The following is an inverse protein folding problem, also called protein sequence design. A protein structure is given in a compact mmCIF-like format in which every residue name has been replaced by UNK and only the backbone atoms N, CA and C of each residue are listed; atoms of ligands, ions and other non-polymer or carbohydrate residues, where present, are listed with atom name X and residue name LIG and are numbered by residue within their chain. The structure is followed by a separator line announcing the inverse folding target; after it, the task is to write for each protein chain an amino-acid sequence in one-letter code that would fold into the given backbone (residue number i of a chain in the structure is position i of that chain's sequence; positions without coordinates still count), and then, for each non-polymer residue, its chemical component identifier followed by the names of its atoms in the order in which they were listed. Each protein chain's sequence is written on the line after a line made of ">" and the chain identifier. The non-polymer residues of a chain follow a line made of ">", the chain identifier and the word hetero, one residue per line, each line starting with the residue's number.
data_IF_698172764524
#
_entry.id   IF_698172764524
#
_cell.length_a   1.000
_cell.length_b   1.000
_cell.length_c   1.000
_cell.angle_alpha   90.00
_cell.angle_beta   90.00
_cell.angle_gamma   90.00
#
_symmetry.space_group_name_H-M   'P 1'
#
loop_
_entity.id
_entity.type
_entity.pdbx_description
1 polymer ?
#
# COMPACT_ATOMS: atom_id res chain seq x y z
N UNK A 1 -19.56 -4.76 -57.67
CA UNK A 1 -18.12 -4.44 -56.81
C UNK A 1 -18.70 -3.47 -55.37
N UNK A 2 -19.45 -2.41 -56.06
CA UNK A 2 -19.77 -1.44 -54.67
C UNK A 2 -20.31 -1.81 -53.71
N UNK A 3 -21.86 -2.44 -53.40
CA UNK A 3 -22.49 -2.83 -52.72
C UNK A 3 -21.30 -3.47 -51.20
N UNK A 4 -20.87 -4.05 -51.46
CA UNK A 4 -19.79 -4.20 -50.69
C UNK A 4 -19.02 -3.34 -50.04
N UNK A 5 -17.62 -2.28 -50.84
CA UNK A 5 -17.49 -1.26 -50.29
C UNK A 5 -18.65 -0.67 -49.25
N UNK A 6 -19.66 -0.38 -49.61
CA UNK A 6 -20.60 0.12 -49.10
C UNK A 6 -20.76 -0.36 -47.56
N UNK A 7 -20.97 -2.03 -47.61
CA UNK A 7 -21.06 -2.31 -45.93
C UNK A 7 -19.93 -2.51 -45.62
N UNK A 8 -18.74 -2.46 -45.96
CA UNK A 8 -17.38 -2.55 -45.17
C UNK A 8 -17.01 -0.88 -44.72
N UNK A 9 -17.65 0.11 -45.45
CA UNK A 9 -17.46 1.42 -45.11
C UNK A 9 -18.51 1.67 -43.61
N UNK A 10 -19.81 1.37 -43.84
CA UNK A 10 -20.52 1.32 -42.60
C UNK A 10 -20.45 0.82 -41.42
N UNK A 11 -19.52 -0.48 -41.65
CA UNK A 11 -18.58 -1.55 -40.81
C UNK A 11 -17.38 -0.28 -40.10
N UNK A 12 -16.84 0.26 -40.24
CA UNK A 12 -15.72 0.71 -40.40
C UNK A 12 -16.01 2.16 -39.46
N UNK A 13 -17.13 3.14 -39.99
CA UNK A 13 -17.67 4.22 -39.53
C UNK A 13 -18.37 3.86 -37.89
N UNK A 14 -19.03 2.57 -38.31
CA UNK A 14 -19.95 2.16 -36.45
C UNK A 14 -18.32 1.70 -35.75
N UNK A 15 -16.94 1.45 -36.20
CA UNK A 15 -15.77 1.34 -35.12
C UNK A 15 -15.50 2.56 -34.90
N UNK A 16 -15.58 3.55 -35.09
CA UNK A 16 -14.34 4.58 -34.90
C UNK A 16 -15.13 5.26 -33.26
N UNK A 17 -16.06 4.49 -32.71
CA UNK A 17 -16.49 5.41 -31.26
C UNK A 17 -15.44 4.29 -30.18
N UNK A 18 -14.28 4.82 -29.87
CA UNK A 18 -13.45 4.12 -28.69
C UNK A 18 -14.63 3.65 -27.96
N UNK A 19 -14.31 2.77 -26.98
CA UNK A 19 -15.57 2.36 -25.59
C UNK A 19 -14.96 3.38 -24.33
N UNK A 20 -15.74 4.27 -24.06
CA UNK A 20 -15.69 4.91 -23.11
C UNK A 20 -15.07 4.09 -22.17
N UNK A 21 -14.19 3.60 -21.68
CA UNK A 21 -13.67 3.02 -20.36
C UNK A 21 -14.15 3.78 -18.68
N UNK A 22 -14.66 3.56 -17.73
CA UNK A 22 -15.01 4.34 -16.75
C UNK A 22 -14.23 3.67 -15.92
N UNK A 23 -12.85 4.52 -15.11
CA UNK A 23 -12.26 3.95 -13.90
C UNK A 23 -12.93 3.75 -13.12
N UNK A 24 -13.37 2.45 -12.49
CA UNK A 24 -13.65 2.59 -11.12
C UNK A 24 -13.03 2.67 -10.27
N UNK A 25 -12.74 3.59 -9.24
CA UNK A 25 -11.90 3.60 -8.22
C UNK A 25 -12.58 2.39 -7.33
N UNK A 26 -12.13 1.43 -7.00
CA UNK A 26 -12.63 0.50 -6.25
C UNK A 26 -12.30 1.65 -4.70
N UNK A 27 -12.92 1.47 -3.86
CA UNK A 27 -12.97 2.05 -2.56
C UNK A 27 -12.05 1.50 -1.70
N UNK A 28 -10.97 1.95 -1.72
CA UNK A 28 -10.28 1.30 -1.05
C UNK A 28 -10.57 0.48 0.91
N UNK A 29 -10.77 -0.46 0.97
CA UNK A 29 -11.67 -1.41 1.71
C UNK A 29 -10.52 -0.78 2.84
N UNK A 30 -11.83 0.53 3.70
CA UNK A 30 -11.25 1.13 4.92
C UNK A 30 -11.34 0.11 6.12
N UNK A 31 -11.79 -1.24 5.98
CA UNK A 31 -11.86 -1.79 7.34
C UNK A 31 -11.60 -3.53 6.96
N UNK A 32 -10.27 -3.42 8.18
CA UNK A 32 -10.02 -4.54 8.11
C UNK A 32 -10.88 -5.52 9.16
N UNK A 33 -11.34 -6.80 8.58
CA UNK A 33 -12.02 -7.69 9.68
C UNK A 33 -11.03 -7.83 11.07
N UNK A 34 -11.35 -7.86 12.14
CA UNK A 34 -10.82 -7.69 13.77
C UNK A 34 -9.98 -9.44 13.35
N UNK A 35 -10.09 -10.36 12.94
CA UNK A 35 -8.53 -11.49 12.29
C UNK A 35 -7.77 -11.10 11.65
N UNK A 36 -8.20 -10.46 10.72
CA UNK A 36 -6.71 -10.12 9.80
C UNK A 36 -6.05 -8.84 10.67
N UNK A 37 -6.74 -8.16 11.54
CA UNK A 37 -6.04 -7.07 12.40
C UNK A 37 -5.15 -7.55 13.26
N UNK A 38 -5.93 -8.70 14.16
CA UNK A 38 -4.95 -9.76 15.23
C UNK A 38 -3.76 -9.91 14.43
N UNK A 39 -4.23 -10.66 13.38
CA UNK A 39 -2.95 -11.30 12.19
C UNK A 39 -1.38 -10.56 11.99
N UNK A 40 -2.52 -9.22 11.63
CA UNK A 40 -1.13 -7.85 11.24
C UNK A 40 -0.37 -7.68 12.32
N UNK A 41 -1.05 -7.37 13.86
CA UNK A 41 -0.28 -7.08 14.99
C UNK A 41 0.43 -7.82 15.79
N UNK A 42 -0.02 -9.33 15.22
CA UNK A 42 1.28 -10.62 15.31
C UNK A 42 2.23 -10.32 14.91
N UNK A 43 2.22 -10.27 13.32
CA UNK A 43 3.52 -9.88 12.32
C UNK A 43 4.20 -8.62 12.53
N UNK A 44 3.55 -7.74 12.57
CA UNK A 44 4.32 -6.21 13.31
C UNK A 44 5.48 -6.73 14.48
N UNK A 45 4.32 -7.47 15.18
CA UNK A 45 5.66 -7.65 16.83
C UNK A 45 6.49 -8.71 16.82
N UNK A 46 6.19 -9.79 15.75
CA UNK A 46 7.37 -10.68 15.09
C UNK A 46 8.63 -10.10 14.64
N UNK A 47 7.71 -9.09 13.30
CA UNK A 47 9.07 -8.06 12.43
C UNK A 47 9.61 -7.52 13.44
N UNK A 48 9.20 -6.79 14.17
CA UNK A 48 10.27 -6.09 15.56
C UNK A 48 11.18 -6.83 16.22
N UNK A 49 10.72 -8.25 16.60
CA UNK A 49 11.37 -8.88 17.40
C UNK A 49 12.79 -9.83 16.63
N UNK A 50 12.14 -10.17 15.35
CA UNK A 50 13.35 -10.59 14.57
C UNK A 50 14.16 -9.69 13.61
N UNK A 51 14.08 -8.42 13.70
CA UNK A 51 14.77 -7.62 12.68
C UNK A 51 15.25 -6.76 13.65
N UNK A 52 15.04 -6.23 14.81
CA UNK A 52 15.11 -5.21 15.51
C UNK A 52 14.10 -3.82 15.27
N UNK A 53 13.53 -3.99 14.45
CA UNK A 53 12.46 -2.61 13.38
C UNK A 53 11.55 -2.06 14.82
N UNK A 54 12.06 -1.93 15.69
CA UNK A 54 11.06 -1.47 17.43
C UNK A 54 10.89 0.11 16.56
N UNK A 55 12.20 0.29 16.43
CA UNK A 55 11.87 2.39 15.98
C UNK A 55 10.94 2.82 14.89
N UNK A 56 10.30 1.97 13.76
CA UNK A 56 9.50 1.80 12.76
C UNK A 56 8.11 2.24 13.85
N UNK A 57 7.81 0.94 14.96
CA UNK A 57 6.92 1.26 15.65
C UNK A 57 6.52 2.72 16.20
N UNK A 58 7.57 3.05 16.76
CA UNK A 58 7.95 3.87 17.94
C UNK A 58 7.68 5.26 16.77
N UNK A 59 7.61 5.44 15.64
CA UNK A 59 7.56 6.74 14.58
C UNK A 59 6.44 5.99 14.46
N UNK A 60 5.44 5.54 14.42
CA UNK A 60 4.46 5.16 13.53
C UNK A 60 3.12 5.76 15.15
N UNK A 61 3.53 5.74 15.98
CA UNK A 61 2.97 5.38 17.36
C UNK A 61 3.05 7.00 18.26
N UNK A 62 4.05 7.83 17.08
CA UNK A 62 4.60 9.35 17.96
C UNK A 62 2.66 9.28 18.37
N UNK A 63 2.75 9.96 20.22
CA UNK A 63 1.10 10.89 20.45
C UNK A 63 0.64 9.61 20.87
N UNK A 64 0.50 8.30 20.38
CA UNK A 64 -0.36 7.13 20.67
C UNK A 64 0.59 6.28 21.91
N UNK A 65 -0.41 5.88 22.93
CA UNK A 65 -0.17 4.56 23.60
C UNK A 65 0.31 3.18 23.01
N UNK A 66 0.49 3.00 21.79
CA UNK A 66 1.18 2.21 21.50
C UNK A 66 0.69 1.22 19.95
N UNK A 67 1.07 0.12 19.47
CA UNK A 67 0.64 -0.02 17.87
C UNK A 67 -0.71 -0.62 17.94
N UNK A 68 -1.58 -0.91 19.04
CA UNK A 68 -2.68 -1.45 18.87
C UNK A 68 -3.85 -0.20 18.73
N UNK A 69 -3.86 1.00 19.06
CA UNK A 69 -4.38 2.07 18.88
C UNK A 69 -3.90 2.65 17.48
N UNK A 70 -3.43 2.29 16.62
CA UNK A 70 -3.40 2.69 15.13
C UNK A 70 -4.75 2.39 14.55
N UNK A 71 -5.54 3.55 13.82
CA UNK A 71 -6.37 2.92 13.03
C UNK A 71 -6.11 1.95 12.00
N UNK A 72 -7.13 1.36 11.33
CA UNK A 72 -6.20 0.13 10.40
C UNK A 72 -6.17 0.85 8.90
N UNK A 73 -5.84 1.87 8.47
CA UNK A 73 -5.32 2.08 7.57
C UNK A 73 -3.81 2.38 7.59
N UNK A 74 -3.45 3.04 9.07
CA UNK A 74 -1.96 3.22 9.54
C UNK A 74 -1.30 2.12 9.91
N UNK A 75 -1.90 1.30 10.81
CA UNK A 75 -1.40 -0.22 10.93
C UNK A 75 -1.04 -1.23 9.64
N UNK A 76 -2.00 -1.27 8.66
CA UNK A 76 -2.13 -1.40 7.36
C UNK A 76 -0.23 -1.01 6.60
N UNK A 77 -0.30 0.79 7.01
CA UNK A 77 0.80 1.03 6.23
C UNK A 77 2.09 1.02 7.38
N UNK A 78 1.76 1.06 8.56
CA UNK A 78 3.22 0.18 9.04
C UNK A 78 3.74 -1.23 9.02
N UNK A 79 2.34 -2.14 8.73
CA UNK A 79 2.83 -3.79 8.05
C UNK A 79 3.94 -3.50 7.26
N UNK A 80 3.11 -2.83 6.14
CA UNK A 80 4.05 -2.86 4.32
C UNK A 80 5.38 -2.09 4.69
N UNK A 81 5.22 -1.16 5.05
CA UNK A 81 6.94 -0.50 5.30
C UNK A 81 7.74 -1.40 6.27
N UNK A 82 7.30 -2.47 7.52
CA UNK A 82 8.10 -3.45 8.30
C UNK A 82 8.30 -4.26 7.59
N UNK A 83 7.94 -4.68 6.59
CA UNK A 83 8.12 -5.93 5.46
C UNK A 83 9.21 -5.51 4.00
N UNK A 84 9.17 -3.94 3.97
CA UNK A 84 9.83 -3.27 2.96
C UNK A 84 11.46 -3.32 3.81
N UNK A 85 11.35 -2.80 5.05
CA UNK A 85 12.48 -2.41 6.19
C UNK A 85 12.86 -4.05 6.30
N UNK A 86 12.15 -4.92 6.44
CA UNK A 86 12.83 -5.99 6.70
C UNK A 86 13.28 -6.86 5.40
N UNK A 87 13.31 -6.54 4.10
CA UNK A 87 13.79 -6.94 2.92
C UNK A 87 15.09 -6.35 3.24
N UNK A 88 15.15 -4.99 3.02
CA UNK A 88 16.55 -4.43 3.21
C UNK A 88 17.36 -4.90 4.31
N UNK A 89 16.73 -5.23 5.69
CA UNK A 89 17.55 -6.01 6.89
C UNK A 89 18.02 -7.32 6.13
N UNK A 90 17.42 -8.40 5.44
CA UNK A 90 18.03 -9.36 4.49
C UNK A 90 19.24 -9.37 3.60
N UNK A 91 19.26 -8.09 2.97
CA UNK A 91 20.32 -7.94 1.88
C UNK A 91 21.31 -6.80 2.38
N UNK A 92 21.40 -6.96 3.81
CA UNK A 92 22.36 -5.87 4.71
C UNK A 92 22.16 -4.43 4.60
N UNK A 93 21.18 -3.96 3.82
CA UNK A 93 21.04 -2.19 3.84
C UNK A 93 20.55 -2.24 5.29
N UNK A 94 21.08 -1.18 5.96
CA UNK A 94 20.29 -0.33 6.99
C UNK A 94 19.12 0.54 6.48
N UNK A 95 18.04 0.74 7.76
CA UNK A 95 16.72 0.98 7.95
C UNK A 95 16.70 2.22 7.28
N UNK A 96 17.94 3.28 7.82
CA UNK A 96 18.62 4.79 7.92
C UNK A 96 18.93 4.76 6.68
N UNK A 97 19.96 3.63 5.65
CA UNK A 97 20.27 4.06 4.73
C UNK A 97 19.28 3.67 3.34
N UNK A 98 18.21 2.62 3.90
CA UNK A 98 16.99 2.66 2.73
C UNK A 98 15.78 4.03 3.47
N UNK A 99 16.36 4.73 3.92
CA UNK A 99 15.12 6.00 4.24
C UNK A 99 13.90 5.57 5.09
N UNK A 100 14.05 4.97 6.07
CA UNK A 100 12.65 4.29 6.44
C UNK A 100 12.52 5.42 8.25
N UNK A 101 14.09 5.86 8.38
CA UNK A 101 13.87 6.53 9.52
C UNK A 101 13.50 8.07 9.16
N UNK A 102 12.32 8.75 9.74
CA UNK A 102 11.90 9.71 9.80
C UNK A 102 12.72 11.07 10.87
N UNK A 103 13.12 11.88 10.41
CA UNK A 103 13.81 13.27 10.86
C UNK A 103 12.53 13.60 11.79
N UNK A 104 11.92 13.35 13.13
CA UNK A 104 11.15 13.97 14.35
C UNK A 104 11.67 14.38 14.97
N UNK A 105 13.07 15.42 14.95
CA UNK A 105 13.42 16.96 15.07
C UNK A 105 12.08 17.23 15.26
N UNK A 106 11.77 18.20 16.41
CA UNK A 106 10.85 18.61 16.83
C UNK A 106 11.92 20.24 16.77
N UNK A 107 10.71 21.18 14.97
CA UNK A 107 11.31 21.88 14.98
C UNK A 107 10.74 22.79 15.90
N UNK A 108 11.95 23.57 16.69
CA UNK A 108 11.65 24.98 17.57
C UNK A 108 11.24 25.83 17.21
#
# INVERSE_FOLDING_TARGET
>A
MEALAAVIAQRVEKRKQAPKLRVITTPKPTVIDAITRDCILRRIRWLRDQYNLGCLIEQATFNLPGVDCLEDADLMQLHREMEDARECCVEGISIEEAGFIRNVAIDE
#
